data_IF_863375514523
#
_entry.id   IF_863375514523
#
_cell.length_a   1.000
_cell.length_b   1.000
_cell.length_c   1.000
_cell.angle_alpha   90.00
_cell.angle_beta   90.00
_cell.angle_gamma   90.00
#
_symmetry.space_group_name_H-M   'P 1'
#
loop_
_entity.id
_entity.type
_entity.pdbx_description
1 polymer ?
#
# COMPACT_ATOMS: atom_id res chain seq x y z
N UNK A 1 0.70 -8.87 8.97
CA UNK A 1 -0.01 -9.31 7.85
C UNK A 1 -1.44 -9.79 8.30
N UNK A 2 -0.91 -11.13 9.06
CA UNK A 2 -2.14 -11.70 9.80
C UNK A 2 -3.57 -10.85 10.34
N UNK A 3 -2.99 -9.98 11.54
CA UNK A 3 -3.66 -9.59 12.06
C UNK A 3 -5.16 -8.22 11.58
N UNK A 4 -4.70 -7.62 10.05
CA UNK A 4 -5.59 -6.86 9.79
C UNK A 4 -6.29 -7.28 8.70
N UNK A 5 -6.08 -8.75 8.36
CA UNK A 5 -6.51 -9.74 7.95
C UNK A 5 -7.56 -10.36 8.57
N UNK A 6 -7.26 -11.46 9.95
CA UNK A 6 -7.98 -10.98 10.39
C UNK A 6 -9.42 -10.25 11.31
N UNK A 7 -8.88 -9.49 11.75
CA UNK A 7 -9.85 -8.02 11.98
C UNK A 7 -10.93 -7.86 11.12
N UNK A 8 -10.09 -7.20 9.25
CA UNK A 8 -11.32 -7.19 8.53
C UNK A 8 -12.25 -8.85 8.23
N UNK A 9 -12.09 -9.89 8.44
CA UNK A 9 -13.11 -11.04 8.36
C UNK A 9 -14.06 -11.03 9.61
N UNK A 10 -13.27 -10.89 10.71
CA UNK A 10 -14.27 -10.74 12.50
C UNK A 10 -15.07 -9.57 11.78
N UNK A 11 -15.06 -8.67 11.34
CA UNK A 11 -16.09 -7.42 11.07
C UNK A 11 -17.25 -7.63 9.64
N UNK A 12 -17.04 -8.86 9.17
CA UNK A 12 -17.54 -9.66 7.91
C UNK A 12 -17.05 -8.50 6.33
N UNK A 13 -15.83 -8.05 6.06
CA UNK A 13 -14.97 -7.70 5.11
C UNK A 13 -14.84 -8.94 4.52
N UNK A 14 -14.37 -8.94 3.29
CA UNK A 14 -13.83 -9.68 2.29
C UNK A 14 -11.89 -9.51 2.26
N UNK A 15 -11.26 -10.30 2.39
CA UNK A 15 -9.66 -10.40 2.39
C UNK A 15 -9.38 -11.42 1.01
N UNK A 16 -8.95 -10.59 0.03
CA UNK A 16 -7.84 -11.01 -0.95
C UNK A 16 -6.82 -11.40 -0.31
N UNK A 17 -6.03 -12.71 -0.61
CA UNK A 17 -4.63 -12.38 -0.47
C UNK A 17 -3.86 -12.78 -1.42
N UNK A 18 -2.70 -12.10 -2.07
CA UNK A 18 -1.92 -12.33 -2.85
C UNK A 18 -0.54 -12.70 -3.00
N UNK A 19 -0.26 -14.24 -3.20
CA UNK A 19 1.45 -14.40 -2.90
C UNK A 19 2.33 -15.36 -4.17
N UNK A 20 3.16 -15.04 -4.51
CA UNK A 20 4.37 -16.15 -5.20
C UNK A 20 4.54 -17.06 -5.13
N UNK A 21 4.48 -17.96 -6.16
CA UNK A 21 4.21 -19.59 -5.54
C UNK A 21 5.54 -19.92 -4.72
N UNK A 22 6.76 -19.28 -4.89
CA UNK A 22 8.07 -19.04 -4.07
C UNK A 22 7.56 -19.02 -2.42
N UNK A 23 6.74 -18.40 -2.50
CA UNK A 23 6.39 -17.88 -0.96
C UNK A 23 5.50 -18.53 -0.24
N UNK A 24 4.04 -19.45 -1.20
CA UNK A 24 2.86 -20.05 -0.84
C UNK A 24 3.20 -21.62 0.20
N UNK A 25 5.00 -21.73 -0.22
CA UNK A 25 4.92 -23.10 0.66
C UNK A 25 5.99 -22.52 2.02
N UNK A 26 6.38 -20.93 1.90
CA UNK A 26 7.19 -20.75 2.97
C UNK A 26 6.57 -20.10 3.97
N UNK A 27 5.87 -19.18 3.56
CA UNK A 27 4.54 -18.10 4.48
C UNK A 27 3.75 -19.84 4.66
N UNK A 28 3.20 -19.37 5.90
CA UNK A 28 1.86 -19.56 5.96
C UNK A 28 0.68 -18.93 5.62
N UNK A 29 0.25 -19.26 4.35
CA UNK A 29 -0.27 -18.79 3.28
C UNK A 29 -2.25 -18.82 4.53
N UNK A 30 -3.09 -17.05 4.73
CA UNK A 30 -4.00 -17.61 5.54
C UNK A 30 -5.04 -17.64 5.52
N UNK A 31 -5.16 -19.27 6.11
CA UNK A 31 -6.23 -20.10 5.94
C UNK A 31 -7.15 -19.66 5.98
N UNK A 32 -7.85 -18.18 6.42
CA UNK A 32 -8.93 -18.03 6.65
C UNK A 32 -9.67 -16.69 5.13
N UNK A 33 -8.27 -16.69 4.47
CA UNK A 33 -8.78 -15.34 3.55
C UNK A 33 -9.66 -15.93 2.65
N UNK A 34 -10.88 -14.68 2.26
CA UNK A 34 -11.71 -15.34 1.17
C UNK A 34 -11.30 -15.72 0.27
N UNK A 35 -10.79 -15.34 -0.23
CA UNK A 35 -9.66 -15.18 -1.47
C UNK A 35 -8.44 -15.18 -1.92
N UNK A 36 -7.43 -16.56 -2.48
CA UNK A 36 -6.50 -16.51 -2.06
C UNK A 36 -5.51 -16.52 -4.12
N UNK A 37 -4.84 -15.85 -4.75
CA UNK A 37 -4.41 -15.36 -5.68
C UNK A 37 -2.87 -15.87 -5.53
N UNK A 38 -2.24 -16.84 -6.38
CA UNK A 38 -1.08 -17.13 -6.15
C UNK A 38 -0.59 -16.90 -7.81
N UNK A 39 0.55 -16.15 -7.47
CA UNK A 39 1.15 -15.61 -8.96
C UNK A 39 2.54 -16.06 -9.21
N UNK A 40 3.40 -16.21 -10.42
CA UNK A 40 4.28 -16.96 -10.98
C UNK A 40 5.73 -16.21 -10.30
N UNK A 41 5.59 -14.81 -9.84
CA UNK A 41 6.56 -14.41 -9.62
C UNK A 41 6.40 -12.96 -8.73
N UNK A 42 7.15 -12.26 -8.01
CA UNK A 42 6.81 -10.81 -7.40
C UNK A 42 6.36 -10.09 -8.46
N UNK A 43 6.84 -9.78 -9.56
CA UNK A 43 6.27 -8.57 -9.92
C UNK A 43 5.12 -8.73 -10.67
N UNK A 44 4.51 -10.07 -10.66
CA UNK A 44 2.97 -10.64 -10.95
C UNK A 44 2.11 -10.35 -9.65
N UNK A 45 3.09 -10.31 -8.75
CA UNK A 45 1.74 -10.41 -7.23
C UNK A 45 1.55 -8.64 -7.36
N UNK A 46 2.69 -8.07 -7.60
CA UNK A 46 2.29 -6.69 -7.18
C UNK A 46 1.47 -5.88 -8.08
N UNK A 47 1.99 -6.47 -9.16
CA UNK A 47 0.82 -5.75 -10.03
C UNK A 47 -0.70 -6.37 -10.13
N UNK A 48 -1.00 -7.31 -9.61
CA UNK A 48 -2.05 -8.15 -9.53
C UNK A 48 -2.63 -7.56 -8.31
N UNK A 49 -2.20 -7.48 -7.16
CA UNK A 49 -2.76 -6.24 -5.95
C UNK A 49 -2.82 -4.87 -6.50
N UNK A 50 -1.81 -3.85 -7.49
CA UNK A 50 -2.13 -2.87 -7.73
C UNK A 50 -3.49 -3.00 -8.41
N UNK A 51 -3.66 -3.88 -9.48
CA UNK A 51 -4.80 -4.19 -10.69
C UNK A 51 -6.42 -4.10 -9.73
N UNK A 52 -6.39 -4.75 -8.36
CA UNK A 52 -7.23 -5.24 -7.67
C UNK A 52 -7.46 -3.87 -6.69
N UNK A 53 -6.70 -3.12 -6.47
CA UNK A 53 -6.57 -1.98 -5.36
C UNK A 53 -7.24 -0.46 -5.57
N UNK A 54 -8.02 0.00 -4.86
CA UNK A 54 -8.53 1.58 -5.58
C UNK A 54 -7.54 2.65 -4.96
N UNK A 55 -6.79 1.99 -3.40
CA UNK A 55 -5.98 2.82 -3.00
C UNK A 55 -4.92 1.87 -2.16
N UNK A 56 -4.08 2.61 -1.61
CA UNK A 56 -2.77 1.53 -1.20
C UNK A 56 -3.29 2.79 0.56
N UNK A 57 -3.06 2.08 1.60
CA UNK A 57 -2.78 1.78 3.32
C UNK A 57 -1.17 1.27 3.77
N UNK A 58 -0.19 1.60 4.06
CA UNK A 58 0.79 1.50 4.59
C UNK A 58 1.02 1.54 6.16
N UNK A 59 0.49 0.00 6.96
CA UNK A 59 0.73 -0.36 7.70
C UNK A 59 2.92 -0.18 8.34
N UNK A 60 3.06 -0.01 9.36
CA UNK A 60 4.45 -0.20 9.67
C UNK A 60 4.98 -1.80 9.16
N UNK A 61 6.03 -1.42 8.71
CA UNK A 61 6.54 -2.47 7.79
C UNK A 61 8.48 -2.30 7.80
N UNK A 62 8.95 -3.55 7.33
CA UNK A 62 10.17 -3.44 6.77
C UNK A 62 10.46 -3.23 5.45
N UNK A 63 11.80 -3.58 4.95
CA UNK A 63 11.85 -3.07 3.23
C UNK A 63 10.85 -3.92 1.98
N UNK A 64 10.39 -4.62 2.86
CA UNK A 64 9.09 -5.21 1.78
C UNK A 64 7.72 -3.79 1.67
N UNK A 65 7.38 -3.74 2.63
CA UNK A 65 6.43 -2.52 2.86
C UNK A 65 7.12 -1.26 2.11
N UNK A 66 8.29 -0.99 2.51
CA UNK A 66 8.73 0.37 1.57
C UNK A 66 8.72 0.33 0.07
N UNK A 67 9.26 -1.03 -0.33
CA UNK A 67 9.12 -1.25 -1.92
C UNK A 67 8.15 -1.04 -2.58
N UNK A 68 7.15 -1.76 -2.03
CA UNK A 68 5.54 -1.70 -2.33
C UNK A 68 4.98 -0.01 -2.51
N UNK A 69 5.28 0.88 -1.13
CA UNK A 69 5.24 1.83 -1.13
C UNK A 69 5.37 3.00 -2.30
N UNK A 70 7.07 3.07 -2.60
CA UNK A 70 7.56 3.47 -3.66
C UNK A 70 6.93 3.30 -4.71
N UNK A 71 6.90 1.82 -5.65
CA UNK A 71 6.02 1.32 -6.59
C UNK A 71 4.96 1.66 -6.92
N UNK A 72 4.08 2.01 -6.09
CA UNK A 72 2.76 2.13 -6.08
C UNK A 72 2.62 3.69 -6.30
N UNK A 73 3.58 4.46 -5.05
CA UNK A 73 3.35 6.22 -5.43
C UNK A 73 3.83 6.55 -6.86
N UNK A 74 5.11 6.03 -7.30
CA UNK A 74 5.62 5.97 -8.84
C UNK A 74 4.64 5.87 -9.39
N UNK A 75 3.67 4.88 -9.65
CA UNK A 75 2.86 4.33 -10.74
C UNK A 75 1.73 5.14 -10.62
N UNK A 76 1.20 5.58 -9.60
CA UNK A 76 0.60 7.21 -9.62
C UNK A 76 0.97 8.61 -10.02
N UNK A 77 2.02 8.37 -9.92
CA UNK A 77 2.66 9.74 -10.60
C UNK A 77 2.84 9.66 -12.08
N UNK A 78 3.37 8.13 -12.32
CA UNK A 78 3.54 8.09 -14.13
C UNK A 78 2.21 7.96 -14.80
N UNK A 79 0.61 7.51 -13.87
CA UNK A 79 -0.41 7.00 -14.67
C UNK A 79 -0.41 5.87 -15.12
N UNK A 80 0.77 4.91 -14.33
CA UNK A 80 0.83 3.48 -14.90
C UNK A 80 -0.77 2.22 -14.12
N UNK A 81 -1.22 2.77 -13.12
CA UNK A 81 -2.49 2.04 -12.47
C UNK A 81 -3.30 1.93 -14.06
N UNK A 82 -4.01 1.39 -13.74
CA UNK A 82 -5.01 0.59 -14.76
C UNK A 82 -6.13 1.59 -15.33
N UNK A 83 -6.20 1.92 -16.68
CA UNK A 83 -6.59 3.34 -17.06
C UNK A 83 -6.31 4.19 -17.07
N UNK A 84 -5.18 4.52 -16.05
CA UNK A 84 -4.49 5.68 -15.53
C UNK A 84 -5.16 6.65 -14.35
N UNK A 85 -5.61 5.50 -13.69
CA UNK A 85 -6.24 6.00 -12.76
C UNK A 85 -5.30 6.73 -11.31
N UNK A 86 -6.07 7.83 -10.71
CA UNK A 86 -4.60 8.46 -9.73
C UNK A 86 -5.03 7.50 -8.36
N UNK A 87 -4.07 6.63 -7.71
CA UNK A 87 -4.51 5.67 -6.42
C UNK A 87 -3.67 6.57 -5.30
N UNK A 88 -4.45 7.31 -4.37
CA UNK A 88 -3.28 7.95 -3.34
C UNK A 88 -3.01 6.49 -2.63
N UNK A 89 -1.67 6.95 -1.61
CA UNK A 89 -0.71 6.32 -0.56
C UNK A 89 -0.82 6.61 0.25
N UNK A 90 -1.09 6.29 1.11
CA UNK A 90 -1.51 6.62 3.24
C UNK A 90 -0.88 5.87 3.97
N UNK A 91 0.48 6.91 4.35
CA UNK A 91 0.91 5.46 5.38
C UNK A 91 0.29 6.10 6.71
N UNK A 92 0.31 5.21 7.10
CA UNK A 92 -1.15 4.70 8.73
C UNK A 92 -0.20 4.27 9.77
N UNK A 93 0.05 4.67 11.05
CA UNK A 93 0.57 4.64 12.28
C UNK A 93 0.20 5.87 13.17
N UNK A 94 0.68 5.82 14.22
CA UNK A 94 0.23 6.88 15.09
C UNK A 94 1.31 7.56 15.67
N UNK A 95 2.11 7.95 14.37
CA UNK A 95 3.21 9.12 14.35
C UNK A 95 4.68 9.01 14.79
N UNK A 96 4.45 7.31 15.20
CA UNK A 96 5.93 7.45 15.79
C UNK A 96 7.15 6.53 14.63
N UNK A 97 6.38 5.74 13.91
CA UNK A 97 6.98 5.12 12.85
C UNK A 97 7.40 5.81 11.90
N UNK A 98 6.33 6.34 10.92
CA UNK A 98 6.47 7.18 9.95
C UNK A 98 7.40 8.08 9.35
N UNK A 99 7.55 8.84 10.98
CA UNK A 99 7.68 10.58 11.12
C UNK A 99 9.18 10.79 10.42
N UNK A 100 9.96 9.71 10.39
CA UNK A 100 11.36 9.61 9.84
C UNK A 100 11.09 9.95 8.12
N UNK A 101 10.36 8.77 7.40
CA UNK A 101 10.09 8.68 6.10
C UNK A 101 9.24 9.97 5.77
N UNK A 102 8.35 10.63 6.52
CA UNK A 102 7.53 11.78 6.58
C UNK A 102 8.55 13.09 5.95
N UNK A 103 9.85 13.17 6.66
CA UNK A 103 10.74 14.09 7.10
C UNK A 103 11.86 14.10 5.74
N UNK A 104 11.67 13.14 5.39
CA UNK A 104 12.40 12.67 4.17
C UNK A 104 11.99 12.44 2.59
N UNK A 105 10.41 12.68 2.80
CA UNK A 105 10.00 12.32 1.50
C UNK A 105 9.75 14.55 1.11
N UNK A 106 9.18 15.27 2.41
CA UNK A 106 9.77 16.41 2.25
C UNK A 106 10.87 16.93 1.75
N UNK A 107 11.82 16.23 2.01
CA UNK A 107 13.66 16.62 1.68
C UNK A 107 13.66 16.56 0.70
N UNK A 108 13.09 15.77 0.08
CA UNK A 108 13.16 15.55 -1.59
C UNK A 108 12.80 16.40 -2.30
N UNK A 109 11.18 17.08 -1.59
CA UNK A 109 11.04 18.53 -2.43
C UNK A 109 11.90 19.81 -2.59
N UNK A 110 12.49 19.93 -1.24
CA UNK A 110 13.09 21.05 -0.89
C UNK A 110 14.51 21.09 -1.69
N UNK A 111 14.47 19.65 -1.65
CA UNK A 111 15.98 19.20 -2.46
C UNK A 111 15.94 19.54 -4.17
N UNK A 112 14.61 20.02 -5.07
CA UNK A 112 14.38 19.57 -6.28
C UNK A 112 14.33 18.15 -7.05
N UNK A 113 13.79 17.31 -6.02
CA UNK A 113 13.83 16.32 -7.06
C UNK A 113 12.45 15.69 -6.83
N UNK A 114 11.73 16.13 -6.29
CA UNK A 114 10.08 15.96 -6.28
C UNK A 114 9.44 16.97 -6.21
N UNK A 115 8.23 17.14 -7.27
CA UNK A 115 7.35 18.54 -7.22
C UNK A 115 6.29 18.31 -6.18
N UNK A 116 5.97 19.45 -4.99
CA UNK A 116 4.70 19.60 -4.41
C UNK A 116 3.81 18.68 -4.89
N UNK A 117 3.44 18.50 -6.14
CA UNK A 117 2.36 17.82 -6.25
C UNK A 117 2.73 16.53 -6.39
N UNK A 118 3.65 15.84 -6.51
CA UNK A 118 3.87 14.51 -6.54
C UNK A 118 4.75 14.19 -5.30
N UNK A 119 4.63 14.81 -3.99
CA UNK A 119 4.72 14.92 -2.84
C UNK A 119 3.20 14.33 -2.40
N UNK A 120 2.40 15.37 -2.35
CA UNK A 120 0.98 15.12 -2.15
C UNK A 120 0.57 13.33 -2.74
N UNK A 121 1.01 12.41 -3.30
CA UNK A 121 0.83 11.21 -3.49
C UNK A 121 1.04 10.38 -2.74
N UNK A 122 1.81 10.59 -1.14
CA UNK A 122 2.34 10.18 -0.58
C UNK A 122 1.78 10.79 0.85
N UNK A 123 0.37 10.62 1.32
CA UNK A 123 -0.04 11.11 2.57
C UNK A 123 -0.16 10.25 4.07
N UNK A 124 0.00 10.66 4.96
CA UNK A 124 0.27 10.67 6.46
C UNK A 124 -1.35 10.52 6.82
N UNK A 125 -1.57 9.36 7.70
CA UNK A 125 -3.20 9.63 8.67
C UNK A 125 -2.51 8.43 9.86
N UNK A 126 -3.23 9.35 11.04
CA UNK A 126 -2.57 8.88 12.42
C UNK A 126 -4.00 7.98 13.50
N UNK A 127 -5.09 7.67 12.21
CA UNK A 127 -5.70 6.96 12.60
C UNK A 127 -6.71 6.20 11.94
N UNK A 128 -6.90 5.08 12.25
CA UNK A 128 -7.57 4.39 10.57
C UNK A 128 -8.85 5.00 9.85
N UNK A 129 -9.74 5.95 10.72
CA UNK A 129 -10.76 6.55 10.19
C UNK A 129 -10.15 7.74 9.10
N UNK A 130 -9.19 8.52 9.48
CA UNK A 130 -8.03 9.87 8.77
C UNK A 130 -7.46 8.68 7.34
N UNK A 131 -7.34 7.77 7.57
CA UNK A 131 -6.86 6.80 6.56
C UNK A 131 -7.77 5.99 5.53
N UNK A 132 -8.62 5.78 5.58
CA UNK A 132 -10.05 5.44 4.85
C UNK A 132 -10.13 6.93 4.33
N UNK A 133 -10.68 7.91 5.09
CA UNK A 133 -11.03 9.05 4.04
C UNK A 133 -9.88 9.62 3.19
N UNK A 134 -8.87 9.70 3.87
CA UNK A 134 -7.74 9.84 2.46
C UNK A 134 -7.72 9.10 1.53
N UNK A 135 -7.92 7.60 1.42
CA UNK A 135 -7.78 6.53 0.76
C UNK A 135 -8.95 6.77 -0.15
N UNK A 136 -9.84 7.49 -0.08
CA UNK A 136 -11.44 7.90 -0.90
C UNK A 136 -11.19 8.99 -1.32
N UNK A 137 -10.13 9.95 -0.92
CA UNK A 137 -10.19 10.89 -2.04
C UNK A 137 -9.39 10.75 -3.32
N UNK A 138 -10.57 10.81 -4.56
CA UNK A 138 -9.70 11.16 -5.75
C UNK A 138 -9.43 12.53 -5.69
N UNK A 139 -8.54 12.74 -6.32
CA UNK A 139 -8.25 14.17 -7.39
C UNK A 139 -9.10 14.84 -8.22
#
# INVERSE_FOLDING_TARGET
MGQIADAALENGGEVTGVIPESLADREIAHPRVTSLIVTTDMHERKKTMYDLADAFIALPGGMGTLEEVFEAATWTKLGMHRNGIYKPVVLLDNGEFWQDMIKFLNFQVSAGFVSQKNREIVCSAYTADQAIELAMKNP
#
